data_IF_812989793003
#
_entry.id   IF_812989793003
#
_cell.length_a   1.000
_cell.length_b   1.000
_cell.length_c   1.000
_cell.angle_alpha   90.00
_cell.angle_beta   90.00
_cell.angle_gamma   90.00
#
_symmetry.space_group_name_H-M   'P 1'
#
loop_
_entity.id
_entity.type
_entity.pdbx_description
1 polymer ?
#
# COMPACT_ATOMS: atom_id res chain seq x y z
N UNK A 1 1.08 12.55 11.96
CA UNK A 1 0.77 11.33 11.12
C UNK A 1 1.18 10.55 10.17
N UNK A 2 1.80 9.22 9.94
CA UNK A 2 2.53 8.61 8.88
C UNK A 2 2.58 9.00 7.81
N UNK A 3 1.60 9.54 7.07
CA UNK A 3 1.42 9.58 5.40
C UNK A 3 1.48 11.68 5.32
N UNK A 4 1.53 11.64 6.20
CA UNK A 4 1.96 13.94 6.51
C UNK A 4 3.52 13.68 6.79
N UNK A 5 4.24 13.33 7.45
CA UNK A 5 5.43 12.69 7.79
C UNK A 5 5.97 12.13 6.76
N UNK A 6 6.10 10.72 6.77
CA UNK A 6 6.61 10.34 5.53
C UNK A 6 6.83 10.75 4.41
N UNK A 7 5.11 10.56 3.88
CA UNK A 7 5.31 10.97 2.46
C UNK A 7 4.50 12.03 2.16
N UNK A 8 4.24 13.20 2.81
CA UNK A 8 4.33 14.78 2.84
C UNK A 8 5.71 15.12 2.82
N UNK A 9 5.93 15.83 3.96
CA UNK A 9 7.58 16.64 4.15
C UNK A 9 8.43 15.75 4.00
N UNK A 10 8.92 14.29 4.33
CA UNK A 10 10.03 13.93 4.02
C UNK A 10 10.05 13.69 2.22
N UNK A 11 9.23 13.20 1.63
CA UNK A 11 9.37 13.22 -0.16
C UNK A 11 9.78 14.83 -0.32
N UNK A 12 8.88 15.72 0.02
CA UNK A 12 9.73 17.20 -0.13
C UNK A 12 10.87 17.42 0.12
N UNK A 13 11.56 16.83 1.24
CA UNK A 13 12.60 16.79 1.26
C UNK A 13 13.55 16.18 0.44
N UNK A 14 13.31 15.24 0.14
CA UNK A 14 13.61 14.43 -0.83
C UNK A 14 13.84 14.81 -2.23
N UNK A 15 13.03 15.32 -2.70
CA UNK A 15 12.74 16.17 -3.97
C UNK A 15 13.54 17.52 -3.66
N UNK A 16 14.29 18.31 -2.59
CA UNK A 16 14.90 19.25 -2.80
C UNK A 16 16.36 18.54 -2.64
N UNK A 17 16.95 17.45 -2.04
CA UNK A 17 18.15 17.13 -2.46
C UNK A 17 18.48 16.53 -3.51
N UNK A 18 17.21 15.75 -4.27
CA UNK A 18 17.55 15.12 -5.77
C UNK A 18 17.39 16.56 -6.65
N UNK A 19 17.03 18.01 -6.14
CA UNK A 19 17.35 19.05 -6.58
C UNK A 19 15.55 19.21 -7.92
N UNK A 20 14.66 18.34 -7.59
CA UNK A 20 13.61 17.90 -8.21
C UNK A 20 12.15 19.21 -7.28
N UNK A 21 12.63 19.68 -7.11
CA UNK A 21 11.41 20.90 -6.66
C UNK A 21 10.24 20.75 -7.12
N UNK A 22 10.41 20.94 -8.29
CA UNK A 22 9.21 20.77 -9.10
C UNK A 22 8.08 19.46 -8.67
N UNK A 23 9.09 18.25 -8.11
CA UNK A 23 7.74 17.49 -7.83
C UNK A 23 8.01 17.19 -6.51
N UNK A 24 7.68 18.61 -5.44
CA UNK A 24 7.06 18.77 -3.95
C UNK A 24 5.60 18.57 -3.78
N UNK A 25 5.05 17.80 -3.02
CA UNK A 25 3.56 17.61 -2.90
C UNK A 25 3.03 18.56 -2.25
N UNK A 26 1.84 18.65 -2.33
CA UNK A 26 1.00 19.75 -1.39
C UNK A 26 0.72 18.55 -0.11
N UNK A 27 0.83 19.17 1.28
CA UNK A 27 0.57 18.39 1.97
C UNK A 27 -0.49 18.85 2.97
N UNK A 28 -1.28 18.18 3.31
CA UNK A 28 -3.11 18.14 4.00
C UNK A 28 -2.97 17.51 5.16
N UNK A 29 -3.63 17.90 5.86
CA UNK A 29 -3.12 17.40 7.42
C UNK A 29 -4.35 16.32 7.86
N UNK A 30 -4.37 15.29 8.83
CA UNK A 30 -5.46 14.76 9.00
C UNK A 30 -6.65 15.62 9.94
N UNK A 31 -7.35 15.61 9.90
CA UNK A 31 -8.51 16.40 11.01
C UNK A 31 -9.09 15.07 11.31
N UNK A 32 -9.64 14.13 10.68
CA UNK A 32 -10.39 12.67 11.66
C UNK A 32 -9.48 11.91 11.13
N UNK A 33 -9.54 10.63 11.87
CA UNK A 33 -8.73 8.89 11.89
C UNK A 33 -10.02 8.68 12.37
N UNK A 34 -10.32 7.14 11.94
CA UNK A 34 -11.08 6.38 12.90
C UNK A 34 -10.92 4.65 11.97
N UNK A 35 -10.87 3.65 12.91
CA UNK A 35 -10.97 2.28 12.50
C UNK A 35 -11.81 1.23 13.00
N UNK A 36 -12.54 0.49 12.32
CA UNK A 36 -13.73 -0.18 12.48
C UNK A 36 -12.80 -1.70 12.21
N UNK A 37 -13.75 -2.73 13.06
CA UNK A 37 -13.12 -3.74 12.53
C UNK A 37 -14.76 -4.22 10.84
N UNK A 38 -14.11 -5.33 10.55
CA UNK A 38 -15.46 -6.08 9.61
C UNK A 38 -15.29 -7.76 9.07
N UNK A 39 -15.35 -7.79 8.71
CA UNK A 39 -15.44 -9.68 8.30
C UNK A 39 -14.01 -10.34 8.19
N UNK A 40 -13.05 -9.25 7.40
CA UNK A 40 -12.15 -9.61 7.11
C UNK A 40 -11.01 -9.26 7.48
N UNK A 41 -11.12 -7.86 8.52
CA UNK A 41 -10.40 -7.87 9.10
C UNK A 41 -10.40 -6.05 9.61
N UNK A 42 -9.75 -4.97 9.04
CA UNK A 42 -10.10 -3.68 9.57
C UNK A 42 -10.03 -2.44 9.18
N UNK A 43 -11.28 -1.50 8.83
CA UNK A 43 -11.30 -0.37 7.75
C UNK A 43 -10.40 1.00 8.96
N UNK A 44 -9.66 1.49 7.97
CA UNK A 44 -8.76 2.70 8.23
C UNK A 44 -9.69 3.94 7.58
N UNK A 45 -10.16 4.89 7.97
CA UNK A 45 -11.14 5.98 7.41
C UNK A 45 -10.27 7.28 7.89
N UNK A 46 -10.25 8.24 7.02
CA UNK A 46 -9.88 9.22 7.36
C UNK A 46 -10.53 10.79 6.72
N UNK A 47 -10.57 11.69 7.46
CA UNK A 47 -10.87 13.18 6.33
C UNK A 47 -9.70 14.07 7.07
N UNK A 48 -9.14 14.42 5.35
CA UNK A 48 -8.14 15.05 5.22
C UNK A 48 -8.73 16.97 5.26
N UNK A 49 -7.64 17.46 5.45
CA UNK A 49 -7.84 19.14 5.62
C UNK A 49 -8.48 19.55 4.41
N UNK A 50 -9.42 20.40 4.17
CA UNK A 50 -10.46 20.70 3.11
C UNK A 50 -11.48 19.91 2.66
N UNK A 51 -11.42 18.54 3.45
CA UNK A 51 -12.37 18.12 2.96
C UNK A 51 -13.33 17.47 3.79
N UNK A 52 -14.03 16.03 3.88
CA UNK A 52 -15.35 16.19 4.68
C UNK A 52 -15.34 14.61 4.86
N UNK A 53 -16.42 13.97 5.94
CA UNK A 53 -17.16 12.86 5.82
C UNK A 53 -17.69 12.42 4.75
N UNK A 54 -18.09 12.87 3.84
CA UNK A 54 -18.62 12.50 2.61
C UNK A 54 -17.80 11.95 1.67
N UNK A 55 -16.15 12.08 2.25
CA UNK A 55 -15.05 12.02 1.30
C UNK A 55 -14.96 10.19 0.75
N UNK A 56 -14.47 10.04 0.00
CA UNK A 56 -14.73 8.02 -0.24
C UNK A 56 -13.41 7.52 0.82
N UNK A 57 -12.92 8.17 1.44
CA UNK A 57 -11.53 7.87 2.37
C UNK A 57 -12.09 7.70 3.62
N UNK A 58 -13.47 8.38 4.00
CA UNK A 58 -14.45 8.31 4.70
C UNK A 58 -15.41 7.33 4.81
N UNK A 59 -16.21 7.58 3.76
CA UNK A 59 -17.49 6.74 3.77
C UNK A 59 -16.94 5.51 3.24
N UNK A 60 -16.15 5.01 2.47
CA UNK A 60 -15.92 3.69 1.89
C UNK A 60 -14.57 3.05 2.62
N UNK A 61 -13.78 4.19 2.98
CA UNK A 61 -12.38 3.79 3.88
C UNK A 61 -11.00 2.49 2.78
N UNK A 62 -10.20 2.60 3.46
CA UNK A 62 -9.31 1.48 3.11
C UNK A 62 -9.03 0.39 4.00
N UNK A 63 -9.40 -0.57 3.07
CA UNK A 63 -9.21 -2.44 4.00
C UNK A 63 -8.06 -2.33 4.54
N UNK A 64 -7.70 -3.45 5.58
CA UNK A 64 -6.49 -3.85 6.32
C UNK A 64 -6.97 -5.55 6.41
N UNK A 65 -6.86 -6.23 5.41
CA UNK A 65 -7.35 -7.45 5.71
C UNK A 65 -6.50 -8.51 6.47
N UNK A 66 -6.80 -9.19 7.26
CA UNK A 66 -6.37 -10.11 8.30
C UNK A 66 -5.72 -11.19 7.46
N UNK A 67 -4.38 -11.87 7.96
CA UNK A 67 -3.55 -11.27 9.11
C UNK A 67 -2.43 -10.90 8.41
N UNK A 68 -2.19 -10.22 7.31
CA UNK A 68 -0.74 -9.84 6.72
C UNK A 68 -1.26 -8.74 5.14
N UNK A 69 -2.56 -8.75 5.13
CA UNK A 69 -2.68 -7.89 3.58
C UNK A 69 -3.11 -6.73 4.04
N UNK A 70 -2.58 -5.66 3.05
CA UNK A 70 -3.04 -4.33 2.38
C UNK A 70 -3.52 -4.50 1.54
N UNK A 71 -5.14 -4.00 1.24
CA UNK A 71 -5.76 -3.77 0.14
C UNK A 71 -5.56 -2.30 -0.80
N UNK A 72 -5.31 -2.93 -2.27
CA UNK A 72 -4.88 -1.34 -2.90
C UNK A 72 -5.60 -1.51 -4.14
N UNK A 73 -6.10 -0.64 -4.79
CA UNK A 73 -6.19 -0.05 -6.24
C UNK A 73 -7.64 -0.65 -6.53
N UNK A 74 -8.50 -1.05 -7.14
CA UNK A 74 -9.75 -1.47 -7.19
C UNK A 74 -10.69 -1.89 -6.55
N UNK A 75 -11.85 -2.46 -6.10
CA UNK A 75 -12.67 -2.94 -5.37
C UNK A 75 -12.87 -4.69 -5.06
N UNK A 76 -12.59 -4.49 -6.72
CA UNK A 76 -13.04 -6.01 -6.95
C UNK A 76 -14.16 -6.33 -7.50
N UNK A 77 -14.96 -5.57 -7.49
CA UNK A 77 -16.50 -5.90 -7.92
C UNK A 77 -16.77 -4.64 -9.43
N UNK A 78 -16.21 -3.86 -9.51
CA UNK A 78 -16.46 -2.89 -10.30
C UNK A 78 -15.27 -2.37 -11.03
N UNK A 79 -15.09 -3.05 -12.43
CA UNK A 79 -14.12 -2.98 -13.56
C UNK A 79 -13.80 -1.30 -13.42
N UNK A 80 -15.36 -0.39 -13.92
CA UNK A 80 -14.79 0.88 -13.71
C UNK A 80 -14.03 1.57 -12.22
N UNK A 81 -14.14 1.00 -11.51
CA UNK A 81 -13.48 1.36 -10.37
C UNK A 81 -11.87 1.12 -9.84
N UNK A 82 -11.38 0.06 -10.84
CA UNK A 82 -9.86 -0.45 -10.98
C UNK A 82 -8.98 0.66 -11.75
N UNK A 83 -9.40 1.86 -12.41
CA UNK A 83 -8.34 2.86 -12.37
C UNK A 83 -7.26 2.20 -13.09
N UNK A 84 -6.15 3.25 -12.61
CA UNK A 84 -4.59 2.18 -13.68
C UNK A 84 -3.83 0.95 -12.75
N UNK A 85 -4.83 0.46 -11.43
CA UNK A 85 -4.10 -0.68 -10.83
C UNK A 85 -5.87 -1.27 -10.41
N UNK A 86 -5.66 -2.57 -11.08
CA UNK A 86 -6.64 -3.58 -10.94
C UNK A 86 -6.54 -3.79 -9.25
N UNK A 87 -6.99 -5.03 -8.81
CA UNK A 87 -7.57 -5.20 -7.49
C UNK A 87 -5.87 -5.74 -6.81
N UNK A 88 -5.04 -5.27 -6.33
CA UNK A 88 -4.15 -5.28 -5.68
C UNK A 88 -3.93 -5.07 -4.03
N UNK A 89 -2.83 -6.39 -3.31
CA UNK A 89 -2.74 -6.68 -2.68
C UNK A 89 -1.01 -6.57 -2.14
N UNK A 90 -0.55 -5.73 -1.27
CA UNK A 90 0.33 -5.67 -0.17
C UNK A 90 -0.06 -7.11 0.64
N UNK A 91 1.42 -8.11 1.03
CA UNK A 91 1.32 -9.31 1.71
C UNK A 91 2.51 -9.70 2.06
N UNK A 92 2.43 -9.48 3.79
CA UNK A 92 3.55 -9.54 4.71
C UNK A 92 3.70 -11.20 5.53
N UNK A 93 4.30 -11.47 4.84
CA UNK A 93 4.25 -12.98 5.05
C UNK A 93 5.58 -13.22 6.09
N UNK A 94 6.04 -13.11 8.16
CA UNK A 94 6.90 -13.89 8.39
C UNK A 94 7.51 -14.77 7.93
N UNK A 95 8.67 -15.03 7.72
CA UNK A 95 9.55 -16.33 7.65
C UNK A 95 10.25 -16.75 8.56
N UNK A 96 10.66 -15.44 9.28
CA UNK A 96 11.35 -16.47 10.80
C UNK A 96 10.97 -15.09 11.71
N UNK A 97 11.81 -15.56 12.62
CA UNK A 97 11.60 -14.00 13.73
C UNK A 97 12.14 -12.58 13.19
N UNK A 98 13.04 -12.57 11.83
CA UNK A 98 13.84 -11.43 11.84
C UNK A 98 13.37 -11.30 9.79
N UNK A 99 13.10 -11.86 9.64
CA UNK A 99 12.71 -11.69 8.13
C UNK A 99 11.55 -11.46 8.01
N UNK A 100 10.75 -10.68 7.05
CA UNK A 100 9.26 -11.20 6.58
C UNK A 100 9.57 -10.58 5.22
N UNK A 101 8.35 -12.14 4.06
CA UNK A 101 8.73 -11.64 2.98
C UNK A 101 7.58 -10.82 2.83
N UNK A 102 7.94 -9.85 1.73
CA UNK A 102 6.86 -8.71 0.88
C UNK A 102 6.43 -8.64 -0.15
N UNK A 103 5.51 -8.89 -0.46
CA UNK A 103 4.92 -9.59 -2.13
C UNK A 103 3.69 -7.83 -2.16
N UNK A 104 3.87 -7.97 -3.50
CA UNK A 104 3.18 -6.80 -4.19
C UNK A 104 2.39 -7.61 -5.36
N UNK A 105 1.07 -7.49 -5.13
CA UNK A 105 0.38 -8.67 -6.03
C UNK A 105 -0.69 -7.29 -6.84
N UNK A 106 -0.74 -7.53 -7.96
CA UNK A 106 -1.61 -6.38 -9.02
C UNK A 106 -1.76 -7.17 -9.86
N UNK A 107 -3.77 -7.29 -10.25
CA UNK A 107 -4.08 -7.56 -11.24
C UNK A 107 -4.04 -6.49 -12.37
N UNK A 108 -4.30 -6.65 -13.61
CA UNK A 108 -4.30 -6.17 -14.36
C UNK A 108 -5.71 -6.34 -15.08
N UNK A 109 -6.75 -5.55 -15.95
CA UNK A 109 -7.43 -6.03 -16.46
C UNK A 109 -6.88 -6.57 -17.91
N UNK A 110 -7.09 -7.91 -18.32
CA UNK A 110 -6.69 -8.25 -19.52
C UNK A 110 -7.44 -7.80 -20.54
N UNK A 111 -6.72 -7.32 -21.61
CA UNK A 111 -6.91 -6.63 -22.72
C UNK A 111 -7.17 -7.84 -23.95
N UNK A 112 -8.30 -7.93 -25.11
CA UNK A 112 -8.49 -8.36 -25.60
C UNK A 112 -7.38 -9.01 -26.37
N UNK A 113 -6.58 -8.78 -26.83
CA UNK A 113 -5.07 -8.90 -27.19
C UNK A 113 -4.23 -9.78 -26.74
N UNK A 114 -4.71 -9.82 -25.63
CA UNK A 114 -3.98 -10.21 -24.17
C UNK A 114 -3.66 -11.72 -24.73
N UNK A 115 -2.61 -12.20 -24.73
CA UNK A 115 -2.80 -13.98 -24.96
C UNK A 115 -3.49 -14.78 -23.22
N UNK A 116 -3.48 -16.20 -22.95
CA UNK A 116 -3.79 -16.28 -22.02
C UNK A 116 -2.29 -16.56 -20.81
N UNK A 117 -2.44 -16.01 -20.11
CA UNK A 117 -1.07 -15.87 -19.16
C UNK A 117 -1.38 -17.44 -18.21
N UNK A 118 0.07 -18.59 -18.77
CA UNK A 118 0.25 -19.47 -17.89
C UNK A 118 0.64 -19.02 -16.59
N UNK A 119 0.27 -19.86 -15.83
CA UNK A 119 1.37 -19.65 -14.45
C UNK A 119 2.58 -19.27 -14.40
N UNK A 120 3.81 -19.91 -15.50
CA UNK A 120 5.02 -19.86 -15.64
C UNK A 120 5.06 -18.70 -15.95
N UNK A 121 4.49 -17.74 -16.99
CA UNK A 121 4.80 -16.50 -17.50
C UNK A 121 3.97 -15.00 -16.78
N UNK A 122 3.71 -15.78 -14.98
CA UNK A 122 3.66 -14.45 -14.54
C UNK A 122 4.76 -13.96 -13.97
N UNK A 123 5.07 -12.27 -14.47
CA UNK A 123 6.45 -11.56 -14.73
C UNK A 123 6.47 -11.39 -12.88
N UNK A 124 7.73 -11.28 -12.80
CA UNK A 124 8.27 -11.37 -11.09
C UNK A 124 9.13 -10.24 -11.00
N UNK A 125 9.25 -9.57 -10.14
CA UNK A 125 10.20 -8.14 -10.30
C UNK A 125 10.58 -8.51 -8.62
N UNK A 126 11.83 -8.18 -8.54
CA UNK A 126 12.38 -8.08 -7.08
C UNK A 126 12.78 -6.52 -7.19
N UNK A 127 12.04 -5.24 -6.69
CA UNK A 127 12.78 -4.07 -6.10
C UNK A 127 13.80 -4.27 -5.33
N UNK A 128 14.78 -2.87 -5.89
CA UNK A 128 15.91 -2.70 -4.84
C UNK A 128 15.78 -2.54 -3.33
N UNK A 129 16.11 -2.91 -2.28
CA UNK A 129 16.24 -2.80 -1.20
C UNK A 129 17.39 -1.18 -0.26
N UNK A 130 16.32 -0.33 0.08
CA UNK A 130 17.39 1.21 0.57
C UNK A 130 18.39 0.18 1.28
N UNK A 131 19.92 0.70 1.04
CA UNK A 131 21.00 0.52 2.02
C UNK A 131 21.51 2.06 2.16
N UNK A 132 22.41 2.08 3.22
CA UNK A 132 23.40 3.04 3.54
C UNK A 132 24.22 3.35 2.77
N UNK A 133 25.26 4.40 1.93
CA UNK A 133 25.80 4.19 0.80
C UNK A 133 27.63 4.43 2.23
N UNK A 134 28.46 4.94 1.74
CA UNK A 134 29.55 4.51 2.57
C UNK A 134 29.58 5.92 3.70
N UNK A 135 29.07 6.91 3.21
CA UNK A 135 29.28 8.24 4.31
C UNK A 135 27.60 7.85 5.06
N UNK A 136 27.02 6.54 5.39
CA UNK A 136 26.33 6.76 6.33
C UNK A 136 24.86 7.13 5.74
N UNK A 137 24.62 7.61 4.22
CA UNK A 137 23.51 8.41 3.92
C UNK A 137 22.78 7.58 3.16
N UNK A 138 21.29 7.47 3.26
CA UNK A 138 20.32 6.93 2.64
C UNK A 138 20.36 6.83 1.33
N UNK A 139 20.47 5.98 -0.23
CA UNK A 139 20.69 6.41 -1.44
C UNK A 139 19.06 6.96 -1.75
N UNK A 140 19.35 8.26 -1.76
CA UNK A 140 17.93 8.97 -2.44
C UNK A 140 17.22 8.80 -3.49
N UNK A 141 18.22 8.40 -4.30
CA UNK A 141 17.37 8.31 -5.88
C UNK A 141 16.63 6.72 -5.59
N UNK A 142 16.46 6.10 -4.43
CA UNK A 142 15.53 4.83 -4.06
C UNK A 142 14.39 5.38 -3.89
N UNK A 143 14.35 6.81 -2.78
CA UNK A 143 13.41 7.12 -2.03
C UNK A 143 12.37 7.91 -2.75
N UNK A 144 12.09 8.05 -3.62
CA UNK A 144 11.38 8.62 -4.83
C UNK A 144 9.63 8.00 -4.92
N UNK A 145 9.80 7.03 -3.95
CA UNK A 145 8.37 6.58 -3.92
C UNK A 145 7.73 6.20 -2.71
N UNK A 146 6.53 5.95 -2.35
CA UNK A 146 5.78 5.94 -0.81
C UNK A 146 6.22 4.24 -0.19
N UNK A 147 6.34 3.33 -1.19
CA UNK A 147 6.91 2.40 -1.05
C UNK A 147 8.21 1.69 -0.63
N UNK A 148 8.85 2.52 -1.33
CA UNK A 148 10.47 2.52 -0.73
C UNK A 148 10.37 3.57 0.75
N UNK A 149 9.60 4.40 0.36
CA UNK A 149 9.99 4.77 1.94
C UNK A 149 9.21 4.61 3.24
N UNK A 150 8.26 3.48 2.69
CA UNK A 150 7.73 2.74 3.89
C UNK A 150 8.88 1.32 4.47
N UNK A 151 9.38 1.01 2.97
CA UNK A 151 10.90 -0.14 3.39
C UNK A 151 11.60 0.33 4.39
N UNK A 152 12.18 1.82 4.39
CA UNK A 152 13.22 2.62 5.03
C UNK A 152 12.66 2.67 6.36
N UNK A 153 11.23 3.06 6.57
CA UNK A 153 11.04 3.38 8.10
C UNK A 153 10.68 1.70 8.79
N UNK A 154 10.58 0.65 7.78
CA UNK A 154 10.47 -0.20 8.59
C UNK A 154 11.85 -1.03 9.00
N UNK A 155 12.68 -0.76 7.92
CA UNK A 155 14.36 -1.61 8.05
C UNK A 155 14.82 -0.39 9.68
N UNK A 156 14.54 0.26 9.83
CA UNK A 156 15.06 1.46 10.37
C UNK A 156 14.77 1.28 12.30
N UNK A 157 13.45 0.59 12.19
CA UNK A 157 12.68 0.19 13.53
C UNK A 157 13.92 -1.55 14.32
N UNK A 158 15.21 -1.85 13.59
CA UNK A 158 15.64 -3.04 13.54
C UNK A 158 15.35 -4.20 12.98
N UNK A 159 15.84 -5.77 13.36
CA UNK A 159 15.26 -6.72 12.80
C UNK A 159 14.20 -7.17 13.51
N UNK A 160 14.19 -6.89 15.13
CA UNK A 160 13.63 -6.92 16.21
C UNK A 160 13.02 -5.79 17.28
N UNK A 161 12.30 -4.95 16.78
CA UNK A 161 11.59 -3.78 17.43
C UNK A 161 11.22 -3.91 18.85
N UNK A 162 12.28 -3.31 20.09
CA UNK A 162 11.55 -3.45 21.42
C UNK A 162 11.06 -2.76 21.33
N UNK A 163 9.58 -2.70 22.52
CA UNK A 163 8.27 -2.26 22.20
C UNK A 163 7.95 -2.08 24.04
N UNK A 164 9.10 -1.97 24.88
CA UNK A 164 8.49 -2.39 26.37
C UNK A 164 8.86 -0.64 26.67
N UNK A 165 9.18 -0.10 26.10
CA UNK A 165 8.87 1.81 25.85
C UNK A 165 7.64 2.57 25.09
N UNK A 166 7.00 1.27 24.24
CA UNK A 166 6.22 2.54 23.35
C UNK A 166 5.26 3.00 23.75
N UNK A 167 5.36 4.24 23.40
CA UNK A 167 4.07 5.30 23.92
C UNK A 167 3.03 5.76 22.37
N UNK A 168 2.06 4.68 22.27
CA UNK A 168 1.06 5.18 21.61
C UNK A 168 0.11 6.25 21.67
N UNK A 169 -0.41 6.68 20.56
CA UNK A 169 -0.99 8.03 20.66
C UNK A 169 -2.28 8.01 19.81
N UNK A 170 -3.16 9.06 19.36
CA UNK A 170 -4.51 8.48 19.13
C UNK A 170 -4.81 7.98 17.63
N UNK A 171 -3.55 8.22 16.91
CA UNK A 171 -3.86 7.74 15.76
C UNK A 171 -3.13 5.87 15.77
N UNK A 172 -2.61 5.59 16.38
CA UNK A 172 -2.49 4.09 16.72
C UNK A 172 -3.59 3.13 17.29
N UNK A 173 -4.51 3.76 17.40
CA UNK A 173 -5.83 2.91 17.61
C UNK A 173 -6.26 2.06 16.42
N UNK A 174 -5.57 2.13 14.95
CA UNK A 174 -5.14 0.84 14.43
C UNK A 174 -4.24 0.01 14.56
N UNK A 175 -3.25 -0.07 15.45
CA UNK A 175 -1.96 -1.11 15.52
C UNK A 175 -2.52 -1.56 16.61
N UNK A 176 -3.31 -0.70 17.57
CA UNK A 176 -4.14 -1.42 19.00
C UNK A 176 -5.27 -2.56 18.74
N UNK A 177 -6.13 -2.04 17.82
CA UNK A 177 -6.68 -2.75 17.52
C UNK A 177 -6.28 -4.25 16.58
N UNK A 178 -5.38 -4.30 15.47
CA UNK A 178 -4.69 -5.24 14.85
C UNK A 178 -4.01 -5.73 15.67
N UNK A 179 -3.17 -5.34 17.11
CA UNK A 179 -2.97 -7.00 17.66
C UNK A 179 -3.69 -6.99 18.35
N UNK A 180 -4.74 -6.32 19.19
CA UNK A 180 -6.32 -7.41 19.91
C UNK A 180 -6.46 -8.50 19.06
N UNK A 181 -6.89 -8.02 17.90
CA UNK A 181 -7.39 -8.97 16.53
C UNK A 181 -6.82 -10.21 16.41
N UNK A 182 -5.10 -9.82 16.54
CA UNK A 182 -4.01 -10.91 16.62
C UNK A 182 -3.84 -12.06 17.68
N UNK A 183 -3.94 -11.20 18.92
CA UNK A 183 -3.86 -12.43 20.06
C UNK A 183 -5.02 -13.46 20.41
N UNK A 184 -6.61 -12.37 19.56
CA UNK A 184 -7.93 -13.46 19.56
C UNK A 184 -8.00 -14.47 18.36
N UNK A 185 -7.50 -14.17 17.83
CA UNK A 185 -7.28 -15.35 16.48
C UNK A 185 -6.25 -16.33 17.05
N UNK A 186 -5.37 -15.76 17.54
CA UNK A 186 -4.25 -16.91 17.63
C UNK A 186 -5.17 -17.86 19.21
N UNK A 187 -5.52 -17.00 20.21
CA UNK A 187 -6.22 -18.31 21.22
C UNK A 187 -7.50 -18.93 20.19
N UNK A 188 -8.03 -18.69 19.55
CA UNK A 188 -9.25 -19.59 18.83
C UNK A 188 -8.28 -20.22 18.05
N UNK A 189 -7.29 -20.40 17.08
CA UNK A 189 -6.73 -21.57 16.94
C UNK A 189 -6.13 -22.34 18.07
N UNK A 190 -5.37 -21.81 19.29
CA UNK A 190 -4.57 -23.15 20.23
C UNK A 190 -6.32 -23.85 20.83
N UNK A 191 -7.03 -23.08 20.74
CA UNK A 191 -8.63 -24.14 21.10
C UNK A 191 -8.85 -24.95 20.23
N UNK A 192 -8.37 -24.80 18.70
CA UNK A 192 -8.84 -25.97 17.89
C UNK A 192 -9.76 -25.45 17.17
N UNK A 193 -10.12 -23.89 16.99
CA UNK A 193 -11.08 -23.47 16.27
C UNK A 193 -9.91 -22.64 14.68
N UNK A 194 -10.46 -22.07 13.95
CA UNK A 194 -10.53 -21.37 12.24
C UNK A 194 -10.27 -19.86 12.84
N UNK A 195 -9.09 -19.53 12.74
CA UNK A 195 -8.92 -17.75 12.77
C UNK A 195 -9.67 -17.53 11.52
N UNK A 196 -9.83 -16.13 12.23
CA UNK A 196 -10.68 -15.06 10.47
C UNK A 196 -9.95 -15.34 9.22
N UNK A 197 -11.03 -15.36 8.34
CA UNK A 197 -10.07 -15.69 6.65
C UNK A 197 -9.79 -17.00 6.19
N UNK A 198 -9.78 -17.62 7.53
CA UNK A 198 -10.28 -19.37 6.95
C UNK A 198 -11.05 -19.73 6.44
N UNK A 199 -11.23 -20.51 5.09
CA UNK A 199 -12.52 -20.91 4.24
C UNK A 199 -12.30 -22.45 4.03
N UNK A 200 -13.02 -22.87 4.09
CA UNK A 200 -13.03 -24.66 4.53
C UNK A 200 -13.95 -25.14 3.22
N UNK A 201 -14.85 -24.71 3.05
CA UNK A 201 -15.62 -24.91 2.07
C UNK A 201 -15.73 -24.64 0.56
N UNK A 202 -16.20 -25.20 -0.20
CA UNK A 202 -16.16 -24.05 -1.48
C UNK A 202 -17.27 -23.58 -1.73
N UNK A 203 -18.65 -23.21 -0.88
CA UNK A 203 -19.86 -22.02 -0.62
C UNK A 203 -18.65 -21.19 0.11
N UNK A 204 -17.87 -21.19 0.70
CA UNK A 204 -17.49 -20.06 1.41
C UNK A 204 -16.12 -19.78 0.15
N UNK A 205 -15.81 -20.72 -0.28
CA UNK A 205 -14.61 -20.95 -1.23
C UNK A 205 -14.62 -19.99 -2.41
N UNK A 206 -15.32 -18.76 -2.36
CA UNK A 206 -15.22 -17.39 -3.40
C UNK A 206 -15.09 -16.51 -3.75
N UNK A 207 -15.48 -15.67 -4.88
CA UNK A 207 -15.11 -14.21 -5.03
C UNK A 207 -14.89 -13.41 -3.81
N UNK A 208 -14.34 -12.54 -3.39
CA UNK A 208 -14.64 -11.92 -2.03
C UNK A 208 -13.68 -10.65 -2.52
N UNK A 209 -14.77 -9.50 -3.06
CA UNK A 209 -14.46 -8.20 -3.71
C UNK A 209 -14.36 -7.58 -1.77
N UNK A 210 -13.90 -6.28 -1.91
CA UNK A 210 -13.07 -5.43 -0.78
C UNK A 210 -13.83 -3.65 -1.01
N UNK A 211 -15.08 -3.07 -0.48
CA UNK A 211 -14.91 -2.12 -0.83
C UNK A 211 -13.71 -1.11 -0.23
N UNK A 212 -13.56 -0.13 -1.44
CA UNK A 212 -12.32 0.49 -1.06
C UNK A 212 -12.47 2.32 -1.94
N UNK A 213 -12.20 3.18 -0.66
CA UNK A 213 -11.92 4.30 -1.30
C UNK A 213 -11.32 4.43 -2.49
N UNK A 214 -12.34 5.87 -3.47
CA UNK A 214 -11.79 5.58 -4.90
C UNK A 214 -10.74 6.26 -5.32
N UNK A 215 -10.59 5.75 -6.17
CA UNK A 215 -9.18 6.66 -7.08
C UNK A 215 -9.67 7.94 -7.12
N UNK A 216 -8.69 9.00 -6.78
CA UNK A 216 -8.90 10.35 -7.06
C UNK A 216 -9.82 10.91 -8.35
N UNK A 217 -9.56 10.38 -9.31
CA UNK A 217 -10.15 10.92 -10.53
C UNK A 217 -11.89 10.62 -11.08
N UNK A 218 -12.14 9.42 -10.67
CA UNK A 218 -13.55 9.15 -10.19
C UNK A 218 -14.32 9.42 -8.88
N UNK A 219 -13.89 9.82 -7.86
CA UNK A 219 -13.67 10.45 -6.20
C UNK A 219 -14.72 11.56 -6.86
N UNK A 220 -13.35 12.58 -7.31
CA UNK A 220 -13.81 13.92 -8.07
C UNK A 220 -15.03 14.09 -9.51
N UNK A 221 -16.04 12.93 -9.65
CA UNK A 221 -16.29 12.31 -10.65
C UNK A 221 -17.87 13.05 -9.77
N UNK A 222 -17.64 12.35 -8.48
CA UNK A 222 -18.99 12.29 -7.64
C UNK A 222 -19.26 12.98 -6.65
N UNK A 223 -18.04 13.66 -6.44
CA UNK A 223 -18.06 14.85 -5.08
C UNK A 223 -16.74 15.69 -5.69
N UNK A 224 -17.12 16.70 -6.36
CA UNK A 224 -15.79 17.52 -7.22
C UNK A 224 -14.63 18.07 -6.01
N UNK A 225 -15.23 18.28 -4.29
CA UNK A 225 -14.76 18.54 -3.28
C UNK A 225 -14.17 17.81 -2.92
N UNK A 226 -14.08 16.15 -3.10
CA UNK A 226 -13.47 15.09 -1.99
C UNK A 226 -12.13 15.35 -2.45
N UNK A 227 -11.06 15.57 -0.94
CA UNK A 227 -9.80 15.62 -1.46
C UNK A 227 -9.40 14.33 -0.61
N UNK A 228 -10.10 13.23 -0.69
CA UNK A 228 -9.74 12.01 0.00
C UNK A 228 -9.18 10.75 -1.20
N UNK A 229 -9.31 9.94 -0.86
CA UNK A 229 -9.40 8.84 -1.98
C UNK A 229 -7.78 8.24 -2.04
N UNK A 230 -7.64 7.31 -2.74
CA UNK A 230 -6.41 6.21 -2.53
C UNK A 230 -5.02 7.27 -3.25
N UNK A 231 -4.47 7.77 -2.26
CA UNK A 231 -3.15 8.81 -3.29
C UNK A 231 -2.13 7.50 -4.10
N UNK A 232 -2.98 6.45 -4.81
CA UNK A 232 -2.43 5.80 -5.45
C UNK A 232 -3.02 5.91 -7.05
N UNK A 233 -3.79 6.96 -7.19
CA UNK A 233 -4.13 7.35 -8.59
C UNK A 233 -3.39 8.75 -8.77
N UNK A 234 -2.30 8.98 -9.10
CA UNK A 234 -1.78 9.57 -10.02
C UNK A 234 -2.29 9.52 -11.33
N UNK A 235 -2.16 11.24 -11.42
CA UNK A 235 -2.81 11.36 -13.31
C UNK A 235 -2.30 10.24 -14.16
N UNK A 236 -3.91 9.89 -14.75
CA UNK A 236 -3.41 8.69 -15.91
C UNK A 236 -2.55 8.27 -16.82
N UNK A 237 -1.02 8.87 -16.65
CA UNK A 237 -0.04 8.32 -16.77
C UNK A 237 1.88 9.12 -16.17
N UNK A 238 1.76 8.93 -14.76
CA UNK A 238 2.33 8.19 -14.13
C UNK A 238 2.41 7.62 -12.74
N UNK A 239 3.24 6.26 -13.38
CA UNK A 239 3.16 5.38 -12.11
C UNK A 239 3.81 6.33 -11.07
N UNK A 240 3.32 5.98 -9.61
CA UNK A 240 3.47 6.39 -8.43
C UNK A 240 3.18 4.95 -7.25
N UNK A 241 4.70 4.85 -6.53
CA UNK A 241 4.66 3.83 -5.50
C UNK A 241 4.53 2.29 -6.30
N UNK A 242 4.03 1.48 -5.16
CA UNK A 242 3.65 0.01 -4.61
C UNK A 242 4.20 -0.94 -6.15
N UNK A 243 3.47 -1.99 -6.49
CA UNK A 243 4.00 -2.36 -7.50
C UNK A 243 3.62 -2.14 -9.06
N UNK A 244 2.88 -1.25 -9.01
CA UNK A 244 2.93 0.05 -10.09
C UNK A 244 3.82 0.14 -10.87
N UNK A 245 4.77 1.15 -9.89
CA UNK A 245 6.02 1.60 -10.60
C UNK A 245 7.18 0.59 -10.96
N UNK A 246 6.92 -0.45 -10.46
CA UNK A 246 8.03 -1.84 -10.95
C UNK A 246 7.19 -2.80 -11.85
N UNK A 247 6.09 -2.95 -12.24
CA UNK A 247 5.12 -3.53 -13.07
C UNK A 247 6.19 -3.76 -14.81
N UNK A 248 6.42 -4.81 -14.88
CA UNK A 248 7.02 -5.52 -15.96
C UNK A 248 5.76 -5.47 -16.83
N UNK A 249 4.36 -5.75 -16.79
CA UNK A 249 3.20 -5.44 -17.46
C UNK A 249 2.82 -4.50 -17.68
N UNK A 250 2.70 -2.71 -16.83
CA UNK A 250 2.87 -1.59 -17.37
C UNK A 250 4.10 -1.00 -17.88
N UNK A 251 5.27 -1.58 -18.22
CA UNK A 251 6.58 -1.12 -18.68
C UNK A 251 6.17 -1.74 -20.44
N UNK A 252 5.59 -2.95 -20.50
CA UNK A 252 5.48 -3.50 -22.08
C UNK A 252 4.22 -2.88 -22.58
N UNK A 253 3.24 -2.32 -21.67
CA UNK A 253 2.00 -1.41 -22.26
C UNK A 253 2.83 0.46 -22.51
N UNK A 254 4.37 0.27 -22.27
CA UNK A 254 4.38 1.58 -22.35
C UNK A 254 3.73 2.90 -21.21
N UNK A 255 3.50 2.29 -20.43
CA UNK A 255 3.21 3.67 -19.31
C UNK A 255 3.84 4.00 -19.01
N UNK A 256 4.49 5.70 -18.89
CA UNK A 256 5.43 5.86 -18.19
C UNK A 256 5.67 6.17 -16.91
N UNK A 257 7.39 6.29 -16.37
CA UNK A 257 7.36 6.34 -14.98
C UNK A 257 7.76 5.12 -14.26
N UNK A 258 8.39 4.30 -14.50
CA UNK A 258 9.17 2.92 -14.03
C UNK A 258 9.95 2.71 -14.51
N UNK A 259 11.08 2.76 -14.18
CA UNK A 259 12.42 2.61 -14.49
C UNK A 259 12.49 0.75 -14.55
N UNK A 260 13.73 0.58 -15.00
CA UNK A 260 14.05 -1.19 -14.74
C UNK A 260 14.76 -1.33 -13.39
N UNK A 261 14.74 -2.64 -12.54
CA UNK A 261 15.13 -2.60 -11.28
C UNK A 261 16.35 -2.44 -11.98
N UNK A 262 16.98 -3.45 -12.94
CA UNK A 262 18.77 -3.77 -12.92
C UNK A 262 19.22 -2.09 -13.49
N UNK A 263 17.97 -1.26 -14.13
CA UNK A 263 18.62 -0.14 -14.44
C UNK A 263 19.15 0.70 -12.90
N UNK A 264 18.29 0.73 -11.77
CA UNK A 264 18.26 1.28 -10.46
C UNK A 264 19.00 0.75 -9.89
N UNK A 265 19.42 -0.32 -9.97
CA UNK A 265 20.52 -1.24 -8.98
C UNK A 265 21.71 -0.80 -9.29
N UNK A 266 21.85 -0.88 -11.11
CA UNK A 266 22.99 -0.23 -11.30
C UNK A 266 23.50 1.30 -11.06
N UNK A 267 22.27 2.43 -10.95
CA UNK A 267 22.73 3.64 -10.28
C UNK A 267 23.21 3.74 -8.95
N UNK A 268 22.80 2.65 -8.00
CA UNK A 268 23.54 2.75 -6.88
C UNK A 268 24.01 1.78 -6.62
N UNK A 269 24.90 0.41 -7.28
CA UNK A 269 25.79 -0.10 -7.25
C UNK A 269 25.21 -1.42 -6.68
N UNK A 270 24.23 -1.78 -6.54
CA UNK A 270 23.43 -3.01 -5.84
C UNK A 270 23.65 -3.90 -7.65
#
# INVERSE_FOLDING_TARGET
>A
MHLEWLHGYWSNFISEVRSETDKQRTIRNHEKIAFTEFEYGIYKRRVMQGGSEEDTSWREGHPIIFPYYLRQGGDGFDREKWGMTGPAVQIRVPIDDTHTAHWWVMCHQKESSTPEQKFEDIPFFQPPVIELDENSQPQYVLLDSNSAQDLAAWVTQGAIADRTGEHLGRSDKGIIMFRQMLEDNIKIVEDGGDPINTFRTEEENTYHGMITEYPRELAAKINPNDVGGTGTGGSVYQRQGMASKYSPILNQRGVEGGEDAEARRKLVGQ
#
